data_IF_704652074887
#
_entry.id   IF_704652074887
#
_cell.length_a   1.000
_cell.length_b   1.000
_cell.length_c   1.000
_cell.angle_alpha   90.00
_cell.angle_beta   90.00
_cell.angle_gamma   90.00
#
_symmetry.space_group_name_H-M   'P 1'
#
loop_
_entity.id
_entity.type
_entity.pdbx_description
1 polymer ?
#
# COMPACT_ATOMS: atom_id res chain seq x y z
N UNK A 1 13.07 15.69 20.03
CA UNK A 1 13.33 15.79 18.80
C UNK A 1 12.27 14.52 17.94
N UNK A 2 12.35 13.65 19.14
CA UNK A 2 12.03 12.27 18.17
C UNK A 2 10.18 12.10 17.97
N UNK A 3 9.42 12.84 18.70
CA UNK A 3 7.76 12.58 18.92
C UNK A 3 6.85 13.42 17.37
N UNK A 4 7.94 13.74 16.36
CA UNK A 4 7.05 14.52 14.98
C UNK A 4 7.51 13.49 14.17
N UNK A 5 8.08 12.31 14.16
CA UNK A 5 8.12 11.24 13.06
C UNK A 5 7.09 9.98 13.26
N UNK A 6 6.07 9.99 13.71
CA UNK A 6 4.73 9.25 13.73
C UNK A 6 3.88 9.77 13.16
N UNK A 7 3.93 10.89 12.75
CA UNK A 7 2.94 11.71 12.08
C UNK A 7 2.62 11.91 10.95
N UNK A 8 3.62 11.55 10.20
CA UNK A 8 3.95 10.98 8.61
C UNK A 8 4.36 9.85 7.85
N UNK A 9 3.69 9.30 8.08
CA UNK A 9 2.97 8.13 7.17
C UNK A 9 2.08 8.61 6.19
N UNK A 10 2.96 7.53 4.74
CA UNK A 10 2.02 8.54 3.61
C UNK A 10 0.64 8.08 3.39
N UNK A 11 0.03 7.70 4.66
CA UNK A 11 -1.23 6.81 4.15
C UNK A 11 -2.42 7.80 4.27
N UNK A 12 -1.96 9.34 3.89
CA UNK A 12 -3.57 10.20 4.50
C UNK A 12 -3.94 10.46 2.71
N UNK A 13 -3.47 9.74 1.88
CA UNK A 13 -4.01 10.15 0.82
C UNK A 13 -4.76 9.25 -0.22
N UNK A 14 -5.28 8.19 0.47
CA UNK A 14 -6.94 7.37 -0.22
C UNK A 14 -7.64 7.46 0.62
N UNK A 15 -8.34 8.38 0.71
CA UNK A 15 -10.09 8.33 1.04
C UNK A 15 -10.64 8.81 -0.04
N UNK A 16 -10.90 8.52 -1.12
CA UNK A 16 -11.26 8.78 -2.20
C UNK A 16 -12.78 7.83 -2.53
N UNK A 17 -12.72 7.27 -1.94
CA UNK A 17 -13.86 6.23 -1.55
C UNK A 17 -13.74 4.90 -0.77
N UNK A 18 -14.23 5.50 0.74
CA UNK A 18 -14.52 4.50 1.91
C UNK A 18 -15.51 5.04 2.32
N UNK A 19 -16.94 4.42 2.38
CA UNK A 19 -17.98 4.66 3.52
C UNK A 19 -17.49 3.94 5.01
N UNK A 20 -17.90 4.56 5.74
CA UNK A 20 -17.82 3.85 7.08
C UNK A 20 -19.03 3.30 7.40
N UNK A 21 -19.38 2.33 7.82
CA UNK A 21 -20.04 1.33 8.35
C UNK A 21 -20.07 0.94 9.59
N UNK A 22 -20.90 1.04 10.28
CA UNK A 22 -21.27 1.78 11.73
C UNK A 22 -20.96 0.24 12.43
N UNK A 23 -20.33 -0.50 13.64
CA UNK A 23 -19.77 -1.65 14.05
C UNK A 23 -20.88 -2.31 14.68
N UNK A 24 -22.58 -2.19 14.33
CA UNK A 24 -23.66 -2.63 14.62
C UNK A 24 -24.63 -3.00 13.60
N UNK A 25 -23.88 -3.24 12.42
CA UNK A 25 -24.58 -3.61 11.21
C UNK A 25 -24.18 -4.99 11.08
N UNK A 26 -24.45 -5.85 12.49
CA UNK A 26 -23.97 -7.65 11.87
C UNK A 26 -25.79 -7.94 11.56
N UNK A 27 -25.54 -8.73 10.30
CA UNK A 27 -26.55 -9.35 9.54
C UNK A 27 -27.50 -9.77 10.38
N UNK A 28 -28.77 -9.82 10.77
CA UNK A 28 -29.89 -10.63 11.17
C UNK A 28 -30.21 -10.90 10.57
N UNK A 29 -30.07 -11.67 8.87
CA UNK A 29 -30.28 -12.74 8.56
C UNK A 29 -29.35 -14.09 8.94
N UNK A 30 -29.85 -15.07 8.75
CA UNK A 30 -29.52 -16.19 9.01
C UNK A 30 -28.66 -16.96 7.82
N UNK A 31 -27.89 -16.10 7.00
CA UNK A 31 -27.11 -16.32 6.18
C UNK A 31 -25.78 -17.38 6.73
N UNK A 32 -25.42 -18.25 5.95
CA UNK A 32 -24.42 -19.28 6.48
C UNK A 32 -23.49 -18.37 6.91
N UNK A 33 -23.26 -18.40 8.65
CA UNK A 33 -21.70 -17.70 9.09
C UNK A 33 -20.69 -18.39 8.00
N UNK A 34 -20.15 -16.94 7.10
CA UNK A 34 -19.11 -17.31 6.31
C UNK A 34 -17.88 -18.35 7.30
N UNK A 35 -18.08 -20.07 7.76
CA UNK A 35 -17.25 -20.51 7.90
C UNK A 35 -15.93 -20.65 7.32
N UNK A 36 -15.10 -20.40 7.54
CA UNK A 36 -14.03 -19.78 7.44
C UNK A 36 -13.34 -20.36 6.21
N UNK A 37 -12.60 -20.02 5.01
CA UNK A 37 -12.12 -20.60 3.69
C UNK A 37 -11.85 -21.71 3.98
N UNK A 38 -12.77 -23.06 3.82
CA UNK A 38 -12.74 -24.26 3.87
C UNK A 38 -11.09 -24.73 2.81
N UNK A 39 -11.32 -23.91 1.72
CA UNK A 39 -10.07 -24.24 0.80
C UNK A 39 -9.22 -23.33 0.38
N UNK A 40 -7.64 -22.95 0.01
CA UNK A 40 -7.12 -22.07 -0.20
C UNK A 40 -7.65 -21.12 -1.37
N UNK A 41 -8.34 -22.18 -2.16
CA UNK A 41 -8.84 -20.92 -3.76
C UNK A 41 -9.97 -20.30 -2.96
N UNK A 42 -10.57 -20.33 -1.86
CA UNK A 42 -11.66 -19.78 -1.29
C UNK A 42 -11.14 -18.13 -0.92
N UNK A 43 -9.93 -18.20 -0.12
CA UNK A 43 -9.31 -17.65 0.47
C UNK A 43 -9.21 -16.59 -0.31
N UNK A 44 -8.20 -17.16 -1.42
CA UNK A 44 -8.31 -16.24 -2.69
C UNK A 44 -9.35 -14.88 -3.39
N UNK A 45 -10.30 -16.53 -3.31
CA UNK A 45 -11.41 -15.38 -3.91
C UNK A 45 -11.83 -13.82 -2.95
N UNK A 46 -11.52 -14.70 -1.80
CA UNK A 46 -12.04 -13.45 -0.34
C UNK A 46 -11.28 -12.54 -0.72
N UNK A 47 -9.78 -12.47 -1.45
CA UNK A 47 -9.01 -11.23 -1.08
C UNK A 47 -9.29 -10.31 -2.25
N UNK A 48 -9.75 -11.20 -3.43
CA UNK A 48 -10.10 -10.40 -4.36
C UNK A 48 -11.70 -9.68 -4.73
N UNK A 49 -12.55 -10.45 -3.85
CA UNK A 49 -13.91 -10.32 -3.66
C UNK A 49 -14.27 -9.33 -2.34
N UNK A 50 -14.04 -7.80 -2.62
CA UNK A 50 -14.23 -7.03 -1.77
C UNK A 50 -15.36 -7.69 -0.92
N UNK A 51 -15.66 -7.55 0.11
CA UNK A 51 -16.71 -7.63 0.93
C UNK A 51 -18.19 -7.08 0.80
N UNK A 52 -19.66 -7.49 0.70
CA UNK A 52 -20.87 -7.00 0.39
C UNK A 52 -20.95 -5.39 0.45
N UNK A 53 -20.07 -4.92 0.94
CA UNK A 53 -20.29 -3.22 1.56
C UNK A 53 -18.43 -2.37 0.75
N UNK A 54 -18.19 -3.02 -0.22
CA UNK A 54 -17.07 -2.23 -1.12
C UNK A 54 -16.10 -2.02 -0.82
N UNK A 55 -15.40 -2.79 0.90
CA UNK A 55 -14.07 -2.57 1.41
C UNK A 55 -13.00 -3.87 0.88
N UNK A 56 -11.99 -2.53 0.03
CA UNK A 56 -11.13 -3.47 -0.04
C UNK A 56 -10.12 -4.64 0.37
N UNK A 57 -10.03 -5.28 0.28
CA UNK A 57 -9.06 -6.96 1.36
C UNK A 57 -8.02 -6.06 2.11
N UNK A 58 -8.21 -6.29 3.42
CA UNK A 58 -6.80 -5.56 3.66
C UNK A 58 -5.19 -6.54 3.18
N UNK A 59 -5.38 -7.30 3.17
CA UNK A 59 -4.34 -7.73 2.03
C UNK A 59 -4.42 -6.67 0.97
N UNK A 60 -5.21 -7.17 -0.29
CA UNK A 60 -5.09 -5.73 -1.24
C UNK A 60 -4.60 -4.52 -1.19
N UNK A 61 -4.95 -3.58 0.34
CA UNK A 61 -4.62 -2.49 0.45
C UNK A 61 -2.85 -2.61 0.83
N UNK A 62 -2.87 -3.00 1.66
CA UNK A 62 -1.22 -3.79 1.77
C UNK A 62 -0.18 -3.41 0.79
N UNK A 63 -0.90 -4.32 0.10
CA UNK A 63 -0.68 -4.35 -1.84
C UNK A 63 -0.07 -3.02 -2.29
N UNK A 64 -1.19 -1.97 -2.17
CA UNK A 64 -1.15 -1.04 -2.56
C UNK A 64 -0.20 -0.20 -1.68
N UNK A 65 -0.49 -0.13 -0.64
CA UNK A 65 0.82 0.67 0.41
C UNK A 65 2.37 0.39 0.03
N UNK A 66 2.59 -0.89 0.04
CA UNK A 66 3.93 -1.38 -0.52
C UNK A 66 4.34 -0.96 -1.84
N UNK A 67 3.23 -1.02 -3.03
CA UNK A 67 3.82 -0.57 -4.14
C UNK A 67 3.78 0.96 -4.41
N UNK A 68 3.27 2.20 -3.52
CA UNK A 68 2.91 3.16 -3.43
C UNK A 68 4.38 3.61 -2.58
N UNK A 69 4.52 3.08 -2.00
CA UNK A 69 5.88 3.32 -1.06
C UNK A 69 7.64 3.27 -2.06
N UNK A 70 7.46 1.69 -2.64
CA UNK A 70 8.49 1.24 -3.65
C UNK A 70 8.37 2.36 -4.44
N UNK A 71 7.22 2.89 -5.53
CA UNK A 71 7.31 3.89 -6.09
C UNK A 71 7.96 5.07 -5.44
N UNK A 72 7.80 5.66 -4.10
CA UNK A 72 8.44 7.09 -3.37
C UNK A 72 9.61 6.98 -3.37
N UNK A 73 10.14 5.12 -2.70
CA UNK A 73 11.63 5.17 -2.63
C UNK A 73 12.52 5.05 -4.23
N UNK A 74 12.13 4.74 -5.24
CA UNK A 74 11.96 4.98 -6.18
C UNK A 74 12.59 6.06 -6.83
N UNK A 75 11.29 7.02 -6.66
CA UNK A 75 11.32 8.56 -7.00
C UNK A 75 12.31 9.46 -6.42
N UNK A 76 13.07 8.83 -5.20
CA UNK A 76 13.92 9.61 -4.38
C UNK A 76 15.39 9.37 -4.60
N UNK A 77 15.07 7.67 -5.78
CA UNK A 77 17.07 7.03 -6.07
C UNK A 77 16.91 7.76 -7.10
N UNK A 78 15.95 7.54 -8.15
CA UNK A 78 15.91 7.98 -9.56
C UNK A 78 16.06 9.95 -9.74
N UNK A 79 15.61 10.28 -8.77
CA UNK A 79 16.17 11.73 -8.82
C UNK A 79 17.23 12.25 -8.35
N UNK A 80 18.16 11.86 -7.08
CA UNK A 80 18.78 11.76 -6.29
C UNK A 80 20.01 11.62 -7.65
N UNK A 81 20.22 10.37 -8.51
CA UNK A 81 21.18 9.83 -9.41
C UNK A 81 20.76 11.04 -10.61
N UNK A 82 19.90 11.01 -11.28
CA UNK A 82 19.85 11.97 -12.53
C UNK A 82 19.82 13.49 -12.19
N UNK A 83 19.87 13.92 -10.67
CA UNK A 83 19.93 15.06 -9.94
C UNK A 83 21.58 15.60 -10.14
N UNK A 84 22.19 14.32 -9.97
CA UNK A 84 23.87 14.32 -10.05
C UNK A 84 24.40 14.29 -11.10
N UNK A 85 24.11 13.73 -12.32
CA UNK A 85 24.39 13.85 -13.75
C UNK A 85 24.08 15.19 -14.25
N UNK A 86 22.90 15.74 -14.15
CA UNK A 86 22.46 16.62 -14.44
C UNK A 86 23.27 17.68 -13.87
N UNK A 87 24.03 18.06 -12.93
CA UNK A 87 24.76 19.16 -12.23
C UNK A 87 26.01 19.34 -13.46
N UNK A 88 26.03 17.57 -12.75
CA UNK A 88 28.02 17.40 -13.77
C UNK A 88 27.60 18.07 -15.37
N UNK A 89 26.82 17.33 -16.12
CA UNK A 89 26.37 18.26 -17.30
C UNK A 89 26.17 19.73 -17.56
N UNK A 90 25.47 19.91 -16.59
CA UNK A 90 25.59 21.72 -16.71
C UNK A 90 26.71 22.26 -16.65
N UNK A 91 27.75 22.09 -15.53
CA UNK A 91 29.11 22.53 -15.24
C UNK A 91 30.12 22.55 -16.56
N UNK A 92 29.81 21.27 -17.15
CA UNK A 92 30.75 20.74 -18.53
C UNK A 92 29.96 21.13 -19.69
N UNK A 93 29.05 21.65 -20.10
CA UNK A 93 28.53 22.30 -21.02
C UNK A 93 28.03 23.77 -20.93
N UNK A 94 28.70 24.45 -19.75
CA UNK A 94 28.85 25.67 -19.37
C UNK A 94 30.18 26.49 -18.89
N UNK A 95 31.09 25.71 -19.01
CA UNK A 95 32.62 26.02 -18.55
C UNK A 95 32.76 27.41 -19.94
N UNK A 96 32.48 27.19 -20.97
CA UNK A 96 33.12 28.57 -21.64
C UNK A 96 31.81 30.17 -21.42
N UNK A 97 30.87 29.57 -20.99
CA UNK A 97 29.68 30.52 -20.76
C UNK A 97 29.63 31.57 -19.72
N UNK A 98 29.71 33.12 -19.98
CA UNK A 98 30.10 34.61 -19.43
C UNK A 98 28.73 34.57 -18.91
N UNK A 99 28.34 34.77 -17.58
CA UNK A 99 27.16 35.09 -17.05
C UNK A 99 26.87 36.02 -17.15
N UNK A 100 26.01 37.08 -16.94
CA UNK A 100 25.39 38.53 -16.51
C UNK A 100 25.69 38.65 -15.15
N UNK A 101 24.96 37.52 -14.38
CA UNK A 101 25.59 37.52 -12.69
C UNK A 101 25.36 36.42 -12.30
N UNK A 102 26.10 36.15 -10.95
CA UNK A 102 26.31 35.18 -9.98
C UNK A 102 24.79 34.91 -9.91
N UNK A 103 23.80 35.38 -9.56
CA UNK A 103 22.57 35.07 -9.24
C UNK A 103 22.02 34.11 -10.30
N UNK A 104 22.02 34.59 -11.45
CA UNK A 104 21.28 33.77 -12.63
C UNK A 104 21.82 32.66 -12.93
N UNK A 105 22.93 32.92 -12.51
CA UNK A 105 23.73 31.23 -12.90
C UNK A 105 23.38 30.21 -11.69
N UNK A 106 23.10 30.60 -10.71
CA UNK A 106 22.77 30.43 -9.19
C UNK A 106 21.05 29.71 -9.77
N UNK A 107 20.49 30.75 -10.74
CA UNK A 107 18.77 29.96 -11.18
C UNK A 107 18.98 29.07 -12.13
N UNK A 108 19.79 29.56 -12.77
CA UNK A 108 19.79 28.43 -14.02
C UNK A 108 20.02 26.96 -13.75
N UNK A 109 21.03 26.89 -12.98
CA UNK A 109 21.56 25.51 -12.25
C UNK A 109 20.36 25.11 -11.63
N UNK A 110 19.72 25.77 -10.62
CA UNK A 110 18.94 25.11 -9.96
C UNK A 110 17.80 24.55 -10.92
N UNK A 111 17.29 25.40 -11.59
CA UNK A 111 15.81 25.18 -12.54
C UNK A 111 16.63 24.35 -13.54
N UNK A 112 17.60 23.81 -13.86
CA UNK A 112 17.93 22.77 -14.79
C UNK A 112 18.36 21.35 -14.11
N UNK A 113 18.88 21.31 -12.81
CA UNK A 113 19.07 20.26 -11.77
C UNK A 113 17.57 19.75 -11.34
N UNK A 114 16.67 20.59 -11.24
CA UNK A 114 15.21 20.43 -10.43
C UNK A 114 14.53 20.01 -11.58
N UNK A 115 14.45 20.08 -12.83
CA UNK A 115 13.94 19.47 -13.75
C UNK A 115 14.73 17.94 -14.32
N UNK A 116 16.12 18.01 -14.10
CA UNK A 116 16.15 16.97 -14.29
C UNK A 116 16.00 15.97 -13.07
N UNK A 117 15.41 16.21 -11.79
CA UNK A 117 15.34 15.64 -10.43
C UNK A 117 13.67 14.82 -10.76
N UNK A 118 12.97 15.70 -11.53
CA UNK A 118 11.26 15.63 -11.90
C UNK A 118 11.32 14.40 -12.66
N UNK A 119 12.40 14.44 -13.87
CA UNK A 119 12.19 13.77 -14.65
C UNK A 119 12.55 12.04 -14.83
N UNK A 120 14.25 12.45 -13.85
CA UNK A 120 14.33 11.41 -13.01
C UNK A 120 13.77 10.58 -11.98
N UNK A 121 13.30 11.30 -10.93
CA UNK A 121 11.92 10.40 -10.14
C UNK A 121 10.71 10.06 -10.62
N UNK A 122 10.04 10.80 -12.10
CA UNK A 122 9.32 10.03 -12.40
C UNK A 122 9.47 8.73 -13.05
N UNK A 123 10.65 8.50 -14.12
CA UNK A 123 11.42 7.58 -14.85
C UNK A 123 11.60 6.19 -14.03
N UNK A 124 12.28 6.00 -12.51
CA UNK A 124 12.12 4.91 -11.77
C UNK A 124 10.87 4.98 -10.93
N UNK A 125 10.30 6.17 -10.51
CA UNK A 125 9.06 6.05 -9.85
C UNK A 125 7.90 4.66 -10.55
N UNK A 126 7.82 5.19 -11.46
CA UNK A 126 6.69 4.22 -12.01
C UNK A 126 7.09 2.13 -12.41
N UNK A 127 8.34 2.50 -12.71
CA UNK A 127 9.18 1.80 -13.19
C UNK A 127 8.69 0.80 -11.44
N UNK A 128 9.51 1.01 -10.54
CA UNK A 128 9.78 0.44 -9.24
C UNK A 128 8.44 -0.01 -8.44
N UNK A 129 6.92 0.97 -8.51
CA UNK A 129 5.98 0.93 -8.66
C UNK A 129 5.40 -0.44 -9.13
N UNK A 130 5.41 -0.42 -10.33
CA UNK A 130 5.32 -1.67 -11.32
C UNK A 130 5.65 -2.96 -10.40
N UNK A 131 6.99 -2.66 -10.67
CA UNK A 131 7.74 -4.26 -10.21
C UNK A 131 7.28 -4.40 -8.31
N UNK A 132 7.46 -3.64 -8.03
CA UNK A 132 6.80 -4.05 -6.36
C UNK A 132 5.46 -4.26 -6.28
N UNK A 133 4.65 -3.82 -7.16
CA UNK A 133 3.00 -3.69 -7.18
C UNK A 133 3.04 -5.48 -7.52
N UNK A 134 3.32 -5.58 -8.85
CA UNK A 134 3.24 -7.63 -8.99
C UNK A 134 3.85 -8.33 -7.72
N UNK A 135 4.96 -7.94 -7.32
CA UNK A 135 5.79 -8.57 -6.77
C UNK A 135 4.95 -8.84 -5.12
N UNK A 136 4.73 -7.93 -4.89
CA UNK A 136 3.89 -7.70 -3.37
C UNK A 136 2.54 -8.22 -3.73
N UNK A 137 1.54 -8.48 -4.94
CA UNK A 137 0.54 -8.99 -5.13
C UNK A 137 0.57 -10.39 -5.54
N UNK A 138 1.79 -10.75 -6.23
CA UNK A 138 2.01 -12.27 -6.22
C UNK A 138 2.41 -13.14 -4.73
N UNK A 139 3.14 -12.21 -3.99
CA UNK A 139 3.50 -12.48 -2.70
C UNK A 139 2.37 -13.01 -1.85
N UNK A 140 1.84 -12.13 -1.86
CA UNK A 140 0.16 -12.01 -0.58
C UNK A 140 -1.15 -12.97 -1.45
N UNK A 141 -0.73 -13.15 -2.45
CA UNK A 141 -1.83 -14.11 -3.18
C UNK A 141 -1.40 -15.70 -2.72
N UNK A 142 -0.10 -16.21 -2.97
CA UNK A 142 0.42 -17.27 -2.89
C UNK A 142 0.39 -17.33 -1.48
N UNK A 143 0.56 -16.19 -0.08
CA UNK A 143 0.80 -16.74 0.96
C UNK A 143 -1.13 -16.55 1.68
N UNK A 144 -2.15 -16.28 0.97
CA UNK A 144 -3.31 -16.36 1.38
C UNK A 144 -3.80 -17.61 1.39
N UNK A 145 -3.12 -17.99 -0.50
CA UNK A 145 -3.72 -19.38 -0.84
C UNK A 145 -3.19 -20.70 0.01
N UNK A 146 -1.65 -20.20 0.80
CA UNK A 146 -1.17 -21.42 1.26
C UNK A 146 -1.89 -21.49 3.17
N UNK A 147 -2.35 -20.04 3.56
CA UNK A 147 -2.53 -20.14 4.67
C UNK A 147 -0.68 -19.48 6.08
N UNK A 148 0.15 -20.17 5.30
CA UNK A 148 1.21 -19.96 6.01
C UNK A 148 2.43 -18.90 5.57
N UNK A 149 3.18 -18.01 5.87
CA UNK A 149 4.33 -17.68 5.05
C UNK A 149 5.41 -18.45 5.46
N UNK A 150 6.06 -18.85 4.25
CA UNK A 150 7.27 -19.00 3.85
C UNK A 150 7.96 -19.03 2.70
N UNK A 151 9.49 -19.23 2.71
CA UNK A 151 10.29 -19.06 1.37
C UNK A 151 9.67 -18.99 0.41
N UNK A 152 9.31 -19.81 0.46
CA UNK A 152 8.48 -20.50 -1.21
C UNK A 152 8.02 -19.14 -1.67
N UNK A 153 7.51 -18.43 -1.36
CA UNK A 153 6.02 -17.90 -1.51
C UNK A 153 7.26 -16.63 -2.16
N UNK A 154 8.02 -15.92 -1.70
CA UNK A 154 9.09 -15.18 -2.16
C UNK A 154 9.94 -14.86 -2.82
N UNK A 155 10.82 -16.36 -2.75
CA UNK A 155 11.15 -16.97 -4.19
C UNK A 155 10.57 -17.42 -5.03
N UNK A 156 9.38 -17.77 -5.60
CA UNK A 156 8.11 -17.59 -6.91
C UNK A 156 7.78 -16.58 -6.79
N UNK A 157 7.11 -15.14 -5.85
CA UNK A 157 6.73 -14.43 -6.03
C UNK A 157 8.49 -13.06 -7.15
N UNK A 158 9.53 -13.54 -6.12
CA UNK A 158 10.89 -12.90 -7.09
C UNK A 158 10.92 -13.65 -8.23
N UNK A 159 10.54 -14.74 -8.77
CA UNK A 159 11.02 -15.52 -10.17
C UNK A 159 10.06 -14.56 -10.89
N UNK A 160 8.48 -14.95 -10.52
CA UNK A 160 7.58 -14.57 -11.53
C UNK A 160 7.58 -12.78 -11.72
N UNK A 161 7.81 -11.77 -10.69
CA UNK A 161 8.54 -10.58 -10.98
C UNK A 161 9.45 -10.39 -11.91
N UNK A 162 10.52 -10.88 -11.29
CA UNK A 162 11.72 -11.15 -12.48
C UNK A 162 11.17 -11.47 -13.82
N UNK A 163 10.97 -12.27 -13.93
CA UNK A 163 10.69 -12.87 -15.62
C UNK A 163 9.72 -11.75 -15.87
N UNK A 164 8.51 -10.96 -15.97
CA UNK A 164 7.03 -10.33 -16.03
C UNK A 164 8.09 -9.05 -16.29
N UNK A 165 9.12 -8.42 -16.00
CA UNK A 165 9.87 -7.29 -15.65
C UNK A 165 10.61 -7.48 -17.60
N UNK A 166 11.28 -9.06 -17.44
CA UNK A 166 12.00 -8.65 -18.91
C UNK A 166 11.15 -9.16 -20.17
N UNK A 167 10.10 -9.91 -20.09
CA UNK A 167 9.61 -10.29 -21.26
C UNK A 167 9.35 -10.00 -22.63
N UNK A 168 9.30 -8.78 -22.50
CA UNK A 168 9.74 -7.60 -23.99
C UNK A 168 11.44 -7.56 -24.48
N UNK A 169 12.13 -8.26 -23.60
CA UNK A 169 13.04 -8.44 -23.91
C UNK A 169 14.08 -9.80 -24.71
N UNK A 170 12.97 -10.87 -24.69
CA UNK A 170 12.94 -12.36 -25.30
C UNK A 170 12.83 -13.19 -23.69
N UNK A 171 13.00 -14.29 -24.06
CA UNK A 171 13.00 -15.76 -23.38
C UNK A 171 14.03 -15.57 -22.78
N UNK A 172 15.16 -15.55 -23.25
CA UNK A 172 16.90 -15.29 -22.87
C UNK A 172 16.40 -14.96 -21.34
N UNK A 173 15.71 -13.19 -21.95
CA UNK A 173 16.26 -12.21 -20.62
C UNK A 173 15.46 -12.57 -19.96
N UNK A 174 14.03 -13.32 -20.00
CA UNK A 174 13.34 -13.72 -19.13
C UNK A 174 13.66 -14.33 -18.11
N UNK A 175 14.60 -15.68 -18.74
CA UNK A 175 14.97 -16.69 -17.69
C UNK A 175 16.51 -15.99 -16.91
N UNK A 176 17.00 -15.05 -17.21
CA UNK A 176 18.15 -14.39 -16.50
C UNK A 176 17.18 -13.41 -15.32
N UNK A 177 16.31 -12.86 -15.83
CA UNK A 177 15.39 -11.88 -14.87
C UNK A 177 14.65 -12.99 -13.33
N UNK A 178 14.26 -14.31 -13.71
CA UNK A 178 13.64 -15.17 -13.21
C UNK A 178 14.88 -15.59 -12.18
N UNK A 179 15.78 -16.05 -12.86
CA UNK A 179 16.88 -16.29 -11.91
C UNK A 179 17.28 -15.34 -11.12
N UNK A 180 17.43 -14.10 -11.43
CA UNK A 180 18.08 -12.66 -10.67
C UNK A 180 17.22 -12.80 -9.37
N UNK A 181 15.75 -12.48 -10.33
CA UNK A 181 14.98 -12.81 -9.00
C UNK A 181 14.46 -13.28 -8.26
N UNK A 182 15.22 -15.18 -8.23
CA UNK A 182 14.98 -15.38 -7.14
C UNK A 182 16.09 -15.40 -6.38
N UNK A 183 17.07 -15.35 -6.66
CA UNK A 183 18.13 -15.36 -6.18
C UNK A 183 18.02 -14.20 -5.59
N UNK A 184 17.85 -12.79 -5.23
CA UNK A 184 17.56 -11.86 -4.32
C UNK A 184 16.30 -11.89 -3.51
N UNK A 185 15.05 -12.92 -3.76
CA UNK A 185 14.43 -12.92 -2.84
C UNK A 185 14.10 -13.98 -2.47
N UNK A 186 14.94 -14.82 -2.44
CA UNK A 186 15.92 -15.84 -1.40
C UNK A 186 16.54 -15.54 -0.56
N UNK A 187 17.43 -14.27 -0.59
CA UNK A 187 18.74 -13.40 0.25
C UNK A 187 17.44 -13.43 1.26
N UNK A 188 16.17 -12.34 0.54
CA UNK A 188 15.29 -11.35 1.33
C UNK A 188 14.81 -12.30 1.90
N UNK A 189 14.06 -13.44 1.84
CA UNK A 189 13.00 -14.09 2.51
C UNK A 189 13.66 -14.66 3.51
N UNK A 190 15.15 -15.64 3.30
CA UNK A 190 15.83 -15.78 4.42
C UNK A 190 16.26 -14.69 5.46
N UNK A 191 16.59 -13.55 5.21
CA UNK A 191 16.81 -12.52 6.00
C UNK A 191 15.32 -11.80 6.68
N UNK A 192 14.42 -12.22 6.34
CA UNK A 192 12.98 -11.69 6.78
C UNK A 192 11.88 -13.02 7.90
N UNK A 193 12.59 -14.21 7.33
CA UNK A 193 12.33 -14.92 8.37
C UNK A 193 13.34 -15.52 9.49
N UNK A 194 14.77 -14.89 9.70
CA UNK A 194 15.56 -14.81 10.16
C UNK A 194 15.23 -13.94 11.69
N UNK A 195 15.00 -12.75 11.13
CA UNK A 195 14.17 -11.91 11.82
C UNK A 195 13.33 -12.26 12.54
N UNK A 196 12.08 -12.64 11.91
CA UNK A 196 10.98 -13.42 12.60
C UNK A 196 11.28 -14.49 13.68
N UNK A 197 12.44 -15.30 13.05
CA UNK A 197 12.91 -16.04 13.79
C UNK A 197 13.40 -15.75 15.68
N UNK A 198 14.22 -14.49 15.35
CA UNK A 198 14.77 -13.37 16.68
C UNK A 198 13.31 -13.02 17.19
N UNK A 199 12.51 -12.54 16.80
CA UNK A 199 11.58 -11.81 17.51
C UNK A 199 10.61 -12.82 17.79
N UNK A 200 10.61 -13.85 17.75
CA UNK A 200 9.87 -14.51 18.21
C UNK A 200 8.29 -14.75 18.19
N UNK A 201 8.10 -13.70 16.85
CA UNK A 201 6.30 -13.47 16.44
C UNK A 201 6.07 -14.44 15.19
N UNK A 202 5.23 -15.02 15.70
CA UNK A 202 4.07 -15.93 14.67
C UNK A 202 3.42 -14.98 13.25
N UNK A 203 3.06 -15.61 12.53
CA UNK A 203 2.60 -14.75 11.22
C UNK A 203 1.27 -14.50 11.47
N UNK A 204 0.54 -15.50 12.34
CA UNK A 204 -0.56 -15.04 13.26
C UNK A 204 -0.60 -13.97 14.26
N UNK A 205 0.33 -13.39 14.36
CA UNK A 205 0.32 -12.39 15.70
C UNK A 205 0.64 -11.26 15.00
N UNK A 206 1.60 -11.15 13.67
CA UNK A 206 1.17 -10.30 12.78
C UNK A 206 -0.12 -9.67 12.20
N UNK A 207 -0.66 -10.76 11.77
CA UNK A 207 -1.94 -10.79 11.03
C UNK A 207 -3.00 -9.98 12.04
N UNK A 208 -2.82 -10.81 13.53
CA UNK A 208 -3.51 -9.81 14.28
C UNK A 208 -2.98 -8.39 14.86
N UNK A 209 -1.89 -8.66 14.64
CA UNK A 209 -1.58 -7.27 14.70
C UNK A 209 -2.04 -5.86 14.21
N UNK A 210 -1.78 -6.11 12.41
CA UNK A 210 -2.33 -5.53 11.34
C UNK A 210 -3.95 -5.14 11.47
N UNK A 211 -4.71 -6.39 11.90
CA UNK A 211 -5.68 -6.35 12.02
C UNK A 211 -6.44 -5.33 12.92
N UNK A 212 -5.35 -4.83 13.95
CA UNK A 212 -5.71 -4.19 15.17
C UNK A 212 -5.05 -2.63 15.21
N UNK A 213 -4.54 -2.56 14.15
CA UNK A 213 -3.57 -1.41 13.67
C UNK A 213 -4.84 -0.61 12.85
N UNK A 214 -5.57 -1.35 11.83
CA UNK A 214 -6.86 -1.01 11.45
C UNK A 214 -7.56 -0.51 12.22
N UNK A 215 -8.03 -1.46 12.99
CA UNK A 215 -9.48 -1.03 13.68
C UNK A 215 -9.01 -0.14 14.38
N UNK A 216 -7.90 0.22 15.14
CA UNK A 216 -7.17 1.67 16.08
C UNK A 216 -7.33 2.73 15.25
N UNK A 217 -6.96 2.26 13.54
CA UNK A 217 -7.02 3.71 12.72
C UNK A 217 -8.64 4.43 12.67
N UNK A 218 -9.55 2.69 11.88
CA UNK A 218 -10.52 4.02 11.77
C UNK A 218 -11.47 4.12 12.88
N UNK A 219 -11.37 3.76 13.79
CA UNK A 219 -11.23 4.52 15.28
C UNK A 219 -11.36 5.63 15.24
N UNK A 220 -9.87 6.01 15.17
CA UNK A 220 -9.27 7.92 15.34
C UNK A 220 -9.66 8.20 13.88
N UNK A 221 -9.98 7.98 12.90
CA UNK A 221 -10.57 8.59 11.25
C UNK A 221 -12.20 8.66 11.95
N UNK A 222 -12.76 7.77 12.81
CA UNK A 222 -14.09 7.91 12.43
C UNK A 222 -14.19 9.20 14.12
N UNK A 223 -13.51 9.12 14.70
CA UNK A 223 -13.48 10.56 16.13
C UNK A 223 -12.89 11.45 15.18
N UNK A 224 -12.26 11.30 14.58
CA UNK A 224 -11.85 12.68 13.72
C UNK A 224 -12.97 13.20 12.63
N UNK A 225 -13.44 12.33 12.32
CA UNK A 225 -15.08 12.90 11.49
C UNK A 225 -16.25 13.12 12.36
N UNK A 226 -16.42 12.89 13.08
CA UNK A 226 -17.31 12.57 14.11
C UNK A 226 -16.70 14.69 15.02
N UNK A 227 -15.77 15.07 15.48
CA UNK A 227 -15.56 16.06 15.57
C UNK A 227 -15.14 17.26 14.73
N UNK A 228 -15.47 16.57 13.26
CA UNK A 228 -15.55 17.80 11.95
C UNK A 228 -16.82 17.79 11.36
N UNK A 229 -17.82 16.74 11.82
CA UNK A 229 -19.20 16.85 11.11
C UNK A 229 -19.77 17.81 11.99
N UNK A 230 -20.35 18.76 11.63
CA UNK A 230 -21.55 20.23 12.25
C UNK A 230 -22.87 18.87 12.58
N UNK A 231 -22.93 17.84 11.91
CA UNK A 231 -24.33 17.61 12.27
C UNK A 231 -24.15 15.98 11.74
N UNK A 232 -24.11 15.21 12.73
CA UNK A 232 -23.65 13.83 13.35
C UNK A 232 -24.47 12.57 12.25
N UNK A 233 -25.99 12.95 12.25
CA UNK A 233 -26.75 12.29 11.11
C UNK A 233 -27.24 12.98 10.09
N UNK A 234 -28.25 12.22 8.95
CA UNK A 234 -28.84 13.00 8.25
C UNK A 234 -30.03 13.06 8.89
N UNK A 235 -30.75 14.66 8.49
CA UNK A 235 -31.96 14.67 9.00
C UNK A 235 -33.02 13.66 8.60
N UNK A 236 -32.85 12.65 8.00
CA UNK A 236 -33.65 11.14 8.06
C UNK A 236 -33.55 10.20 8.91
N UNK A 237 -32.32 9.96 9.70
CA UNK A 237 -31.80 9.39 10.44
C UNK A 237 -32.27 9.95 12.11
N UNK A 238 -31.91 11.13 12.28
CA UNK A 238 -32.08 11.97 13.32
C UNK A 238 -34.09 11.69 13.70
N UNK A 239 -34.52 12.02 12.25
CA UNK A 239 -35.95 11.57 12.35
C UNK A 239 -36.48 10.55 12.68
N UNK A 240 -35.91 9.05 12.14
CA UNK A 240 -35.94 7.79 12.58
C UNK A 240 -35.53 7.90 14.10
N UNK A 241 -34.25 8.05 14.61
CA UNK A 241 -34.72 7.82 16.14
C UNK A 241 -35.47 8.53 17.03
N UNK A 242 -35.71 9.57 16.70
CA UNK A 242 -36.80 10.57 17.34
C UNK A 242 -38.42 9.54 17.09
N UNK A 243 -38.61 8.71 15.99
CA UNK A 243 -39.74 7.99 16.11
C UNK A 243 -39.64 6.74 16.81
N UNK A 244 -38.42 6.17 16.88
CA UNK A 244 -37.97 4.96 17.68
C UNK A 244 -38.11 4.94 19.05
N UNK A 245 -37.92 6.79 19.36
CA UNK A 245 -37.97 6.85 21.14
C UNK A 245 -39.21 7.14 21.13
N UNK A 246 -39.66 7.91 20.32
CA UNK A 246 -41.49 7.87 20.79
C UNK A 246 -42.46 6.82 20.46
N UNK A 247 -42.04 5.68 19.60
CA UNK A 247 -43.11 4.79 19.93
C UNK A 247 -42.13 3.41 20.47
N UNK A 248 -41.11 3.27 21.15
CA UNK A 248 -40.46 2.71 22.33
C UNK A 248 -40.09 1.43 21.55
N UNK A 249 -38.96 0.86 22.02
CA UNK A 249 -38.70 -0.57 21.04
C UNK A 249 -39.35 -1.76 21.37
N UNK A 250 -40.68 -1.46 20.49
CA UNK A 250 -41.47 -2.95 20.37
C UNK A 250 -40.57 -3.82 19.78
N UNK A 251 -40.42 -5.02 20.57
CA UNK A 251 -39.76 -6.15 19.69
C UNK A 251 -40.20 -7.03 18.71
N UNK A 252 -39.90 -7.14 17.74
CA UNK A 252 -40.76 -7.94 16.85
C UNK A 252 -41.23 -9.24 17.23
N UNK A 253 -41.35 -9.90 18.27
CA UNK A 253 -41.84 -10.48 19.09
C UNK A 253 -43.58 -9.99 19.68
N UNK A 254 -43.92 -9.15 19.67
CA UNK A 254 -45.30 -8.32 20.21
C UNK A 254 -45.98 -7.33 18.83
N UNK A 255 -45.64 -8.24 17.16
CA UNK A 255 -46.70 -7.99 16.27
C UNK A 255 -47.34 -8.84 15.61
#
# INVERSE_FOLDING_TARGET
MFRTITKLSPTIALGVFRHSSSQYDKDLLNRPNPSGPETGWDRVKQMYTGGEFEEVSEELNTVLQSSLCGAFIGACMGGFVSSRVAYLNFIENNQATIFKSTAAAKKQLQNYVTVAFAKGAYKWGWRLCFFTGIFSLTSTTISVYRGDTSLIEFVSAGALTGALYKIDMGLAATLVGAGLGTALSFVAGITILGILKVTGVDMIDIRKALYKLKEARDEQFNQALEKSSKQKYDSLTDHHTKLVIEEGEKKIEEM
#
